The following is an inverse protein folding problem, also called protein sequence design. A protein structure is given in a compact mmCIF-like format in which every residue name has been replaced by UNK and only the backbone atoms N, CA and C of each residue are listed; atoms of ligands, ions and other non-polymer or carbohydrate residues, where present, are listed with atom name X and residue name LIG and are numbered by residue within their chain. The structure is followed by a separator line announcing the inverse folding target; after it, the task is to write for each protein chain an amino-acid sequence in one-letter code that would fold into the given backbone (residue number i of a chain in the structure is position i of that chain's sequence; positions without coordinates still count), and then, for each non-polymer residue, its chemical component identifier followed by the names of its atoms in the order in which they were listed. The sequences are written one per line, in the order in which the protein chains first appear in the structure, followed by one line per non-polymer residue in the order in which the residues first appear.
data_IF_611481507211
#
_entry.id   IF_611481507211
#
_cell.length_a   1.000
_cell.length_b   1.000
_cell.length_c   1.000
_cell.angle_alpha   90.00
_cell.angle_beta   90.00
_cell.angle_gamma   90.00
#
_symmetry.space_group_name_H-M   'P 1'
#
loop_
_entity.id
_entity.type
_entity.pdbx_description
1 polymer ?
#
# COMPACT_ATOMS: atom_id res chain seq x y z
N UNK A 1 42.63 62.76 -15.03
CA UNK A 1 42.39 61.87 -15.05
C UNK A 1 41.18 60.89 -14.82
N UNK A 2 40.79 60.27 -16.08
CA UNK A 2 39.20 59.65 -16.32
C UNK A 2 38.51 59.54 -15.09
N UNK A 3 37.13 59.50 -15.64
CA UNK A 3 35.95 58.64 -14.39
C UNK A 3 36.16 57.30 -15.19
N UNK A 4 35.20 56.01 -14.68
CA UNK A 4 33.76 56.01 -14.56
C UNK A 4 33.04 55.45 -13.29
N UNK A 5 31.82 55.70 -13.31
CA UNK A 5 30.39 54.96 -13.56
C UNK A 5 29.97 54.24 -12.40
N UNK A 6 28.67 55.09 -11.44
CA UNK A 6 27.41 54.14 -11.95
C UNK A 6 27.62 52.31 -11.86
N UNK A 7 26.85 51.48 -10.73
CA UNK A 7 25.96 51.26 -11.19
C UNK A 7 25.31 50.18 -9.48
N UNK A 8 24.17 51.13 -9.46
CA UNK A 8 22.96 49.84 -9.25
C UNK A 8 23.31 48.25 -9.01
N UNK A 9 23.39 47.83 -8.34
CA UNK A 9 23.72 46.08 -8.06
C UNK A 9 22.45 45.87 -6.84
N UNK A 10 21.04 45.66 -7.60
CA UNK A 10 20.41 44.99 -7.02
C UNK A 10 20.40 43.38 -7.39
N UNK A 11 21.14 42.44 -6.63
CA UNK A 11 20.82 40.93 -7.34
C UNK A 11 20.15 40.48 -5.95
N UNK A 12 19.09 40.75 -5.48
CA UNK A 12 18.44 39.28 -4.22
C UNK A 12 18.57 38.14 -4.88
N UNK A 13 19.04 37.25 -4.79
CA UNK A 13 19.06 35.76 -5.44
C UNK A 13 18.09 35.30 -5.35
N UNK A 14 17.67 35.20 -6.39
CA UNK A 14 16.30 34.36 -6.69
C UNK A 14 16.75 33.51 -6.34
N UNK A 15 16.73 32.73 -5.16
CA UNK A 15 16.39 30.95 -4.18
C UNK A 15 14.94 30.66 -4.52
N UNK A 16 14.72 30.55 -6.44
CA UNK A 16 13.79 29.28 -6.61
C UNK A 16 13.77 28.08 -5.29
N UNK A 17 13.20 28.00 -4.36
CA UNK A 17 13.11 26.83 -4.04
C UNK A 17 12.55 25.60 -5.23
N UNK A 18 13.38 25.37 -5.75
CA UNK A 18 13.89 23.69 -6.22
C UNK A 18 12.98 22.95 -5.12
N UNK A 19 11.48 23.13 -5.01
CA UNK A 19 11.04 21.55 -4.73
C UNK A 19 11.60 20.89 -5.21
N UNK A 20 12.11 19.21 -5.00
CA UNK A 20 13.03 18.50 -5.64
C UNK A 20 11.87 17.98 -6.21
N UNK A 21 12.00 18.22 -7.66
CA UNK A 21 11.55 17.50 -8.69
C UNK A 21 11.55 15.94 -8.17
N UNK A 22 10.40 15.30 -7.18
CA UNK A 22 10.50 13.82 -7.24
C UNK A 22 10.64 13.06 -8.24
N UNK A 23 11.74 12.82 -8.34
CA UNK A 23 12.63 11.57 -9.28
C UNK A 23 11.13 10.67 -9.62
N UNK A 24 10.88 10.77 -11.34
CA UNK A 24 9.86 9.47 -11.95
C UNK A 24 9.84 8.37 -10.92
N UNK A 25 9.40 7.64 -10.61
CA UNK A 25 9.30 6.44 -9.15
C UNK A 25 9.83 5.32 -9.93
N UNK A 26 11.36 5.33 -9.51
CA UNK A 26 12.19 4.21 -11.10
C UNK A 26 11.64 3.07 -10.65
N UNK A 27 10.39 2.36 -11.13
CA UNK A 27 9.74 1.04 -11.03
C UNK A 27 11.22 -0.21 -11.55
N UNK A 28 11.03 0.41 -12.45
CA UNK A 28 12.48 -0.36 -13.88
C UNK A 28 13.43 -0.59 -13.03
N UNK A 29 14.18 0.13 -12.50
CA UNK A 29 14.89 0.42 -11.61
C UNK A 29 15.45 -0.08 -10.19
N UNK A 30 14.45 -0.24 -9.56
CA UNK A 30 13.60 -1.04 -8.31
C UNK A 30 14.33 -2.90 -9.06
N UNK A 31 14.30 -3.61 -9.75
CA UNK A 31 14.84 -4.81 -10.29
C UNK A 31 14.27 -6.14 -9.48
N UNK A 32 12.78 -5.90 -8.88
CA UNK A 32 12.17 -6.95 -8.55
C UNK A 32 12.34 -8.00 -8.90
N UNK A 33 11.85 -8.08 -10.22
CA UNK A 33 11.78 -9.54 -10.70
C UNK A 33 13.24 -10.43 -10.86
N UNK A 34 14.55 -9.57 -11.22
CA UNK A 34 15.89 -9.95 -10.58
C UNK A 34 16.20 -10.61 -9.14
N UNK A 35 15.62 -9.54 -8.99
CA UNK A 35 15.80 -9.47 -6.99
C UNK A 35 15.03 -10.98 -6.98
N UNK A 36 13.94 -11.28 -7.33
CA UNK A 36 13.01 -12.66 -6.87
C UNK A 36 13.82 -13.86 -7.40
N UNK A 37 14.12 -13.55 -8.92
CA UNK A 37 15.44 -14.61 -9.61
C UNK A 37 16.10 -14.52 -8.72
N UNK A 38 17.11 -13.87 -7.86
CA UNK A 38 18.46 -14.31 -7.28
C UNK A 38 17.85 -15.12 -6.34
N UNK A 39 17.08 -14.47 -5.14
CA UNK A 39 16.99 -15.70 -3.87
C UNK A 39 16.26 -16.88 -4.49
N UNK A 40 16.67 -17.95 -3.21
CA UNK A 40 16.64 -19.66 -3.71
C UNK A 40 15.57 -19.72 -3.01
N UNK A 41 14.84 -19.17 -2.27
CA UNK A 41 13.94 -19.17 -1.35
C UNK A 41 12.48 -19.18 -1.77
N UNK A 42 12.83 -17.71 -2.83
CA UNK A 42 11.75 -17.41 -3.89
C UNK A 42 11.58 -18.05 -4.69
N UNK A 43 12.29 -19.42 -5.00
CA UNK A 43 12.15 -20.27 -6.47
C UNK A 43 11.45 -21.30 -5.57
N UNK A 44 11.30 -22.04 -4.49
CA UNK A 44 10.57 -22.81 -3.82
C UNK A 44 8.95 -22.44 -4.65
N UNK A 45 8.31 -24.04 -4.52
CA UNK A 45 7.09 -23.65 -5.11
C UNK A 45 6.40 -23.58 -3.50
N UNK A 46 6.22 -23.96 -2.86
CA UNK A 46 6.16 -23.19 -1.74
C UNK A 46 5.91 -21.97 -0.86
N UNK A 47 6.73 -21.56 -1.55
CA UNK A 47 6.94 -19.76 -1.47
C UNK A 47 6.04 -18.81 -2.45
N UNK A 48 5.19 -19.23 -3.34
CA UNK A 48 4.49 -18.45 -4.64
C UNK A 48 3.86 -18.01 -4.27
N UNK A 49 3.01 -17.53 -3.09
CA UNK A 49 2.45 -17.05 -2.46
C UNK A 49 2.96 -15.29 -2.65
N UNK A 50 4.67 -15.68 -1.70
CA UNK A 50 5.09 -14.47 -1.49
C UNK A 50 5.90 -13.63 -2.71
N UNK A 51 6.08 -14.72 -3.97
CA UNK A 51 6.35 -14.32 -4.96
C UNK A 51 5.57 -13.21 -5.66
N UNK A 52 4.38 -13.63 -5.81
CA UNK A 52 2.95 -13.22 -5.90
C UNK A 52 2.64 -11.94 -5.55
N UNK A 53 2.65 -11.78 -3.71
CA UNK A 53 2.30 -10.67 -3.38
C UNK A 53 3.46 -9.41 -3.91
N UNK A 54 4.76 -9.87 -4.07
CA UNK A 54 6.09 -9.49 -3.96
C UNK A 54 5.89 -8.81 -6.18
N UNK A 55 5.46 -9.53 -6.74
CA UNK A 55 5.27 -8.72 -7.62
C UNK A 55 3.70 -7.99 -8.07
N UNK A 56 2.77 -8.15 -7.14
CA UNK A 56 1.77 -7.42 -7.25
C UNK A 56 2.02 -6.13 -6.30
N UNK A 57 2.78 -5.97 -5.24
CA UNK A 57 3.52 -4.95 -4.96
C UNK A 57 4.24 -4.00 -5.81
N UNK A 58 4.95 -4.55 -7.19
CA UNK A 58 5.44 -4.09 -8.27
C UNK A 58 4.70 -3.28 -9.28
N UNK A 59 3.95 -4.88 -9.36
CA UNK A 59 2.60 -3.50 -10.52
C UNK A 59 1.82 -3.02 -9.64
N UNK A 60 1.26 -2.57 -8.59
CA UNK A 60 0.94 -1.38 -7.91
C UNK A 60 2.05 -0.15 -7.97
N UNK A 61 2.86 -0.45 -7.74
CA UNK A 61 3.72 0.99 -7.87
C UNK A 61 3.45 1.65 -9.71
N UNK A 62 3.74 0.06 -10.72
CA UNK A 62 3.48 1.18 -11.62
C UNK A 62 2.23 1.54 -11.85
N UNK A 63 1.04 1.11 -11.20
CA UNK A 63 -0.14 2.05 -11.61
C UNK A 63 0.19 3.44 -10.24
N UNK A 64 0.64 3.44 -9.77
CA UNK A 64 0.89 4.55 -9.21
C UNK A 64 2.00 6.06 -9.80
N UNK A 65 3.14 5.15 -10.37
CA UNK A 65 3.82 5.75 -11.07
C UNK A 65 2.59 6.46 -12.20
N UNK A 66 1.74 6.00 -13.26
CA UNK A 66 0.84 5.69 -14.18
C UNK A 66 0.34 6.82 -14.20
N UNK A 67 -0.29 7.05 -12.84
CA UNK A 67 -1.50 7.91 -12.50
C UNK A 67 -0.40 9.38 -11.51
N UNK A 68 1.03 8.88 -11.31
CA UNK A 68 1.27 10.74 -11.17
C UNK A 68 1.01 10.53 -9.43
N UNK A 69 1.76 9.96 -9.21
CA UNK A 69 1.49 9.50 -7.47
C UNK A 69 3.20 8.95 -7.25
N UNK A 70 4.08 9.47 -7.31
CA UNK A 70 5.60 9.29 -6.94
C UNK A 70 5.97 8.78 -5.64
N UNK A 71 5.26 9.73 -4.85
CA UNK A 71 5.98 9.82 -3.05
C UNK A 71 5.11 8.56 -2.68
N UNK A 72 3.93 8.20 -3.08
CA UNK A 72 3.22 6.51 -2.73
C UNK A 72 4.01 5.67 -3.69
N UNK A 73 4.36 6.09 -4.68
CA UNK A 73 5.39 4.71 -5.19
C UNK A 73 6.61 4.16 -4.75
N UNK A 74 7.20 5.38 -4.74
CA UNK A 74 8.31 5.40 -3.58
C UNK A 74 8.13 4.92 -2.15
N UNK A 75 7.64 5.14 -1.64
CA UNK A 75 7.31 4.43 -0.24
C UNK A 75 7.36 2.87 -0.62
N UNK A 76 5.96 2.41 -1.44
CA UNK A 76 5.76 1.55 -1.90
C UNK A 76 6.68 0.37 -2.61
N UNK A 77 7.75 1.10 -3.23
CA UNK A 77 9.03 0.38 -3.73
C UNK A 77 9.80 0.15 -2.56
N UNK A 78 10.12 1.43 -1.72
CA UNK A 78 11.03 0.95 -0.29
C UNK A 78 10.72 -0.23 0.38
N UNK A 79 9.14 -0.48 0.60
CA UNK A 79 8.99 -1.81 0.75
C UNK A 79 9.01 -2.99 0.37
N UNK A 80 8.42 -2.90 -0.96
CA UNK A 80 8.86 -4.17 -2.14
C UNK A 80 10.79 -4.33 -1.57
N UNK A 81 11.38 -3.82 -1.90
CA UNK A 81 13.10 -3.58 -1.76
C UNK A 81 13.43 -4.40 -0.62
N UNK A 82 12.43 -3.79 1.02
CA UNK A 82 12.84 -4.50 2.19
C UNK A 82 12.72 -5.44 2.56
N UNK A 83 11.34 -5.96 1.88
CA UNK A 83 10.60 -7.61 2.00
C UNK A 83 11.64 -8.25 0.81
N UNK A 84 12.12 -7.63 -0.05
CA UNK A 84 12.56 -8.87 -1.03
C UNK A 84 14.11 -9.25 -0.40
N UNK A 85 14.66 -8.12 0.20
CA UNK A 85 15.99 -8.24 0.94
C UNK A 85 15.78 -9.32 2.38
N UNK A 86 14.58 -9.52 2.29
CA UNK A 86 14.98 -10.67 3.28
C UNK A 86 13.32 -11.09 3.55
N UNK A 87 14.06 -12.17 2.37
CA UNK A 87 13.12 -13.19 1.93
C UNK A 87 12.02 -14.18 3.26
N UNK A 88 13.25 -14.89 3.98
CA UNK A 88 13.03 -15.82 4.90
C UNK A 88 11.85 -14.79 6.03
N UNK A 89 12.12 -13.98 6.42
CA UNK A 89 11.20 -13.06 7.52
C UNK A 89 9.82 -13.01 6.54
N UNK A 90 10.03 -12.48 5.20
CA UNK A 90 8.73 -12.10 4.80
C UNK A 90 8.03 -13.25 4.52
N UNK A 91 8.24 -14.56 4.08
CA UNK A 91 7.74 -15.75 3.65
C UNK A 91 7.03 -16.26 5.04
N UNK A 92 8.05 -16.26 6.31
CA UNK A 92 7.29 -16.48 7.83
C UNK A 92 5.86 -15.81 8.31
N UNK A 93 6.58 -14.19 7.79
CA UNK A 93 5.03 -13.38 8.05
C UNK A 93 3.88 -13.74 7.03
N UNK A 94 4.46 -13.64 5.88
CA UNK A 94 3.43 -13.44 4.45
C UNK A 94 2.14 -14.84 4.86
N UNK A 95 2.78 -15.60 5.09
CA UNK A 95 2.50 -17.07 4.90
C UNK A 95 1.33 -17.42 6.41
N UNK A 96 1.53 -16.32 7.12
CA UNK A 96 0.56 -16.94 8.66
C UNK A 96 -0.89 -15.96 8.19
N UNK A 97 -1.36 -15.82 7.11
CA UNK A 97 -2.73 -15.08 6.92
C UNK A 97 -3.63 -16.15 7.42
N UNK A 98 -4.75 -15.90 8.44
CA UNK A 98 -5.87 -16.83 8.44
C UNK A 98 -7.09 -17.36 8.06
N UNK A 99 -6.49 -17.16 6.07
CA UNK A 99 -7.28 -17.04 5.51
C UNK A 99 -7.56 -18.51 4.57
N UNK A 100 -7.32 -19.22 5.11
CA UNK A 100 -7.62 -20.95 5.34
C UNK A 100 -8.29 -21.22 5.97
N UNK A 101 -7.95 -20.48 7.35
CA UNK A 101 -8.71 -20.61 8.18
C UNK A 101 -10.06 -19.92 8.07
N UNK A 102 -10.33 -18.86 7.91
CA UNK A 102 -11.37 -18.00 7.45
C UNK A 102 -12.41 -18.60 6.22
N UNK A 103 -11.59 -19.46 4.97
CA UNK A 103 -12.37 -20.18 4.34
C UNK A 103 -13.07 -21.01 4.89
N UNK A 104 -12.48 -22.61 5.54
CA UNK A 104 -13.07 -23.21 6.32
C UNK A 104 -14.38 -22.76 7.14
N UNK A 105 -13.93 -21.76 7.68
CA UNK A 105 -15.13 -21.04 8.77
C UNK A 105 -16.69 -21.12 7.84
N UNK A 106 -16.15 -20.10 6.42
CA UNK A 106 -17.58 -19.81 5.50
C UNK A 106 -17.83 -21.21 4.96
N UNK A 107 -17.32 -22.37 4.63
CA UNK A 107 -17.32 -23.48 3.76
C UNK A 107 -18.57 -24.47 5.17
N UNK A 108 -17.59 -24.32 6.57
CA UNK A 108 -18.74 -25.21 7.64
C UNK A 108 -19.80 -23.95 8.36
N UNK A 109 -20.19 -22.86 7.37
CA UNK A 109 -21.39 -22.21 7.85
C UNK A 109 -22.83 -22.80 7.03
N UNK A 110 -23.49 -23.33 7.26
CA UNK A 110 -24.76 -23.81 7.00
C UNK A 110 -25.19 -22.51 6.21
N UNK A 111 -26.28 -22.21 5.53
CA UNK A 111 -26.85 -21.31 4.90
C UNK A 111 -27.93 -20.99 5.65
N UNK A 112 -28.04 -19.80 6.71
CA UNK A 112 -29.01 -19.01 6.97
C UNK A 112 -30.42 -19.54 6.58
N UNK A 113 -31.63 -20.66 7.13
CA UNK A 113 -32.49 -20.58 6.85
C UNK A 113 -33.24 -19.38 6.65
N UNK A 114 -34.07 -18.91 5.57
CA UNK A 114 -34.91 -17.69 5.09
C UNK A 114 -35.55 -17.47 6.41
N UNK A 115 -35.61 -16.31 7.48
CA UNK A 115 -36.89 -16.52 8.09
C UNK A 115 -37.71 -15.67 7.51
N UNK A 116 -39.14 -16.65 7.32
CA UNK A 116 -40.39 -16.06 6.46
C UNK A 116 -40.63 -14.43 7.31
N UNK A 117 -40.74 -13.93 6.45
CA UNK A 117 -40.99 -12.29 6.92
C UNK A 117 -42.35 -12.15 7.24
N UNK A 118 -42.45 -12.96 8.29
CA UNK A 118 -44.01 -12.69 9.03
C UNK A 118 -44.24 -13.22 10.31
N UNK A 119 -42.87 -13.10 11.00
CA UNK A 119 -43.44 -12.84 12.80
C UNK A 119 -42.86 -11.79 13.58
N UNK A 120 -43.70 -10.90 13.96
CA UNK A 120 -44.29 -10.05 14.69
C UNK A 120 -42.67 -9.48 15.51
N UNK A 121 -43.04 -7.65 15.48
CA UNK A 121 -42.08 -7.16 15.75
C UNK A 121 -42.62 -7.08 17.41
N UNK A 122 -41.93 -7.08 18.57
CA UNK A 122 -42.20 -6.86 19.83
C UNK A 122 -42.25 -5.75 20.13
N UNK A 123 -43.58 -5.25 20.60
CA UNK A 123 -45.01 -3.90 20.62
C UNK A 123 -43.65 -3.29 21.88
N UNK A 124 -43.40 -2.00 21.26
CA UNK A 124 -42.50 -1.21 22.21
C UNK A 124 -43.79 -1.08 23.54
N UNK A 125 -42.82 -1.04 24.57
CA UNK A 125 -42.93 -0.43 25.82
C UNK A 125 -42.91 0.86 26.20
N UNK A 126 -44.25 1.58 26.14
CA UNK A 126 -44.56 3.18 26.50
C UNK A 126 -44.05 3.32 27.58
N UNK A 127 -43.23 4.35 27.60
CA UNK A 127 -42.86 4.88 29.15
C UNK A 127 -43.49 5.81 30.21
N UNK A 128 -43.59 4.70 31.72
CA UNK A 128 -44.36 5.88 32.77
C UNK A 128 -44.91 6.88 32.60
N UNK A 129 -45.92 7.11 33.14
CA UNK A 129 -45.86 8.49 33.35
C UNK A 129 -45.33 8.70 34.50
N UNK A 130 -44.20 10.08 34.62
CA UNK A 130 -44.02 10.74 35.58
C UNK A 130 -45.39 11.64 36.69
N UNK A 131 -45.20 10.81 37.97
CA UNK A 131 -45.97 11.74 38.72
C UNK A 131 -45.13 12.62 39.63
N UNK A 132 -46.12 13.87 39.87
CA UNK A 132 -45.81 15.55 40.31
C UNK A 132 -44.70 15.33 41.15
#
# INVERSE_FOLDING_TARGET
MRRPLIATGLTLALAAAALPARAACDVKGAQIEEGIAAKKELREDANAQTVRDLRTLRDAAIVLETYKFPGECEVLLGIAKSLLANPDKTIVQGGNTDEDEAESLVEAREPKAKVPADEKAPAAKAPAPKAN
#
